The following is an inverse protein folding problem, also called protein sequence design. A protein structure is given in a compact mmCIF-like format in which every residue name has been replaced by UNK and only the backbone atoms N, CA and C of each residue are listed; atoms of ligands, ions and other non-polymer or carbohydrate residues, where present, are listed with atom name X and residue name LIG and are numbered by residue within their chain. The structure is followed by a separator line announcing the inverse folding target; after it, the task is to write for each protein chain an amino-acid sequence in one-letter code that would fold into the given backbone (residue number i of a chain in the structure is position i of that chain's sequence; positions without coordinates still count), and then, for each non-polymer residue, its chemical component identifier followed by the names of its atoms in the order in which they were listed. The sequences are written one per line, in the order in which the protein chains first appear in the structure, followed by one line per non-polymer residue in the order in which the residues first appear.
data_IF_237638331239
#
_entry.id   IF_237638331239
#
_cell.length_a   1.000
_cell.length_b   1.000
_cell.length_c   1.000
_cell.angle_alpha   90.00
_cell.angle_beta   90.00
_cell.angle_gamma   90.00
#
_symmetry.space_group_name_H-M   'P 1'
#
loop_
_entity.id
_entity.type
_entity.pdbx_description
1 polymer ?
#
# COMPACT_ATOMS: atom_id res chain seq x y z
N UNK A 1 -8.50 2.77 -18.68
CA UNK A 1 -7.01 2.35 -18.35
C UNK A 1 -7.01 0.93 -17.60
N UNK A 2 -6.63 -0.14 -17.95
CA UNK A 2 -6.67 -1.27 -17.25
C UNK A 2 -6.72 -1.01 -15.54
N UNK A 3 -7.49 -1.39 -14.87
CA UNK A 3 -7.32 -1.46 -13.31
C UNK A 3 -6.30 -2.47 -13.05
N UNK A 4 -4.86 -2.41 -13.04
CA UNK A 4 -3.72 -3.86 -13.12
C UNK A 4 -3.97 -4.13 -11.65
N UNK A 5 -5.13 -5.04 -11.44
CA UNK A 5 -5.68 -5.87 -9.93
C UNK A 5 -4.13 -6.42 -9.91
N UNK A 6 -3.60 -6.46 -8.51
CA UNK A 6 -2.57 -6.77 -8.15
C UNK A 6 -2.09 -8.09 -7.79
N UNK A 7 -3.21 -9.34 -7.94
CA UNK A 7 -3.53 -10.58 -8.44
C UNK A 7 -1.84 -10.41 -10.10
N UNK A 8 -2.46 -9.91 -11.12
CA UNK A 8 -2.37 -10.32 -12.10
C UNK A 8 -0.71 -9.12 -12.62
N UNK A 9 -0.70 -8.65 -11.00
CA UNK A 9 0.43 -8.31 -10.85
C UNK A 9 1.47 -9.12 -10.28
N UNK A 10 1.60 -9.63 -9.25
CA UNK A 10 2.86 -10.75 -8.75
C UNK A 10 1.97 -12.15 -8.60
N UNK A 11 0.60 -12.22 -8.85
CA UNK A 11 0.69 -14.28 -9.10
C UNK A 11 1.40 -14.62 -9.89
N UNK A 12 1.93 -15.93 -9.89
CA UNK A 12 2.98 -16.57 -10.36
C UNK A 12 4.29 -16.00 -10.84
N UNK A 13 4.73 -14.64 -10.77
CA UNK A 13 5.65 -13.90 -11.15
C UNK A 13 6.70 -14.13 -9.38
N UNK A 14 8.20 -13.78 -10.08
CA UNK A 14 9.07 -13.49 -9.49
C UNK A 14 9.20 -12.39 -8.78
N UNK A 15 8.97 -12.50 -7.42
CA UNK A 15 9.46 -11.33 -6.83
C UNK A 15 10.59 -11.03 -5.37
N UNK A 16 11.00 -9.90 -5.84
CA UNK A 16 12.31 -9.92 -4.81
C UNK A 16 11.71 -9.32 -3.18
N UNK A 17 11.85 -9.95 -2.20
CA UNK A 17 10.91 -9.30 -0.93
C UNK A 17 12.23 -9.03 -0.19
N UNK A 18 12.31 -7.92 0.30
CA UNK A 18 13.35 -6.80 1.54
C UNK A 18 12.72 -7.18 2.77
N UNK A 19 13.17 -7.99 3.59
CA UNK A 19 13.14 -8.55 4.88
C UNK A 19 13.05 -7.53 6.04
N UNK A 20 12.24 -7.20 6.83
CA UNK A 20 12.61 -5.58 7.75
C UNK A 20 12.31 -6.25 8.89
N UNK A 21 11.03 -7.46 9.48
CA UNK A 21 10.79 -7.14 11.04
C UNK A 21 10.06 -8.51 10.84
N UNK A 22 9.76 -9.39 11.77
CA UNK A 22 8.61 -10.30 12.03
C UNK A 22 7.79 -9.84 13.14
N UNK A 23 6.51 -9.99 12.74
CA UNK A 23 5.64 -9.53 13.44
C UNK A 23 5.09 -10.73 14.93
N UNK A 24 4.18 -10.21 15.83
CA UNK A 24 3.56 -10.79 16.79
C UNK A 24 2.97 -12.31 16.54
N UNK A 25 2.26 -12.45 15.15
CA UNK A 25 2.05 -13.50 14.42
C UNK A 25 2.91 -14.45 13.96
N UNK A 26 4.52 -14.01 13.82
CA UNK A 26 5.44 -14.57 13.23
C UNK A 26 5.63 -14.59 11.70
N UNK A 27 5.04 -13.64 11.40
CA UNK A 27 5.02 -13.41 9.67
C UNK A 27 5.91 -12.51 10.02
N UNK A 28 6.11 -12.23 8.16
CA UNK A 28 7.64 -11.24 8.15
C UNK A 28 6.63 -10.00 7.57
N UNK A 29 7.34 -8.81 8.06
CA UNK A 29 7.02 -7.29 7.71
C UNK A 29 7.63 -7.10 6.45
N UNK A 30 7.87 -6.58 5.31
CA UNK A 30 8.75 -6.17 4.39
C UNK A 30 8.05 -5.77 2.95
N UNK A 31 8.90 -5.09 1.99
CA UNK A 31 8.94 -4.76 0.91
C UNK A 31 9.04 -5.92 -0.34
N UNK A 32 8.11 -5.51 -1.11
CA UNK A 32 8.00 -6.75 -2.31
C UNK A 32 7.86 -5.50 -3.38
N UNK A 33 8.99 -6.18 -4.37
CA UNK A 33 9.35 -5.62 -5.70
C UNK A 33 9.42 -6.56 -6.57
N UNK A 34 8.59 -6.28 -8.02
CA UNK A 34 8.40 -6.87 -8.27
C UNK A 34 8.66 -6.77 -10.46
N UNK A 35 8.88 -7.55 -10.87
CA UNK A 35 9.83 -6.82 -12.26
C UNK A 35 8.98 -6.79 -13.41
N UNK A 36 8.77 -5.25 -14.23
CA UNK A 36 7.93 -5.09 -14.82
C UNK A 36 8.30 -5.27 -16.50
N UNK A 37 7.56 -5.84 -17.27
CA UNK A 37 8.22 -5.86 -18.19
C UNK A 37 7.17 -4.30 -19.02
N UNK A 38 7.92 -3.71 -20.01
CA UNK A 38 8.85 -4.31 -21.11
C UNK A 38 10.74 -4.16 -20.40
N UNK A 39 10.22 -3.17 -19.64
CA UNK A 39 11.88 -2.23 -18.90
C UNK A 39 12.25 -2.69 -18.25
N UNK A 40 12.21 -3.90 -17.81
CA UNK A 40 12.66 -5.01 -16.69
C UNK A 40 12.94 -4.21 -15.22
N UNK A 41 12.15 -2.86 -15.11
CA UNK A 41 12.39 -1.90 -14.24
C UNK A 41 12.18 -2.75 -13.00
N UNK A 42 12.45 -2.65 -11.54
CA UNK A 42 12.05 -3.26 -10.50
C UNK A 42 10.70 -2.27 -9.57
N UNK A 43 9.49 -2.48 -9.33
CA UNK A 43 8.66 -1.51 -9.05
C UNK A 43 8.23 -2.09 -7.16
N UNK A 44 8.49 -1.39 -6.92
CA UNK A 44 8.14 -1.78 -5.34
C UNK A 44 6.01 -2.00 -5.32
N UNK A 45 5.57 -2.94 -5.05
CA UNK A 45 4.39 -3.18 -4.93
C UNK A 45 3.50 -2.35 -3.90
N UNK A 46 4.39 -1.99 -2.73
CA UNK A 46 3.31 -1.29 -1.93
C UNK A 46 3.09 -0.02 -2.80
N UNK A 47 3.98 0.96 -3.25
CA UNK A 47 3.81 2.39 -4.22
C UNK A 47 2.42 2.51 -5.76
N UNK A 48 3.10 0.92 -5.95
CA UNK A 48 2.01 0.70 -7.15
C UNK A 48 0.66 0.55 -6.62
N UNK A 49 0.25 0.13 -5.52
CA UNK A 49 -1.04 -0.04 -4.78
C UNK A 49 -1.64 1.52 -4.34
N UNK A 50 -0.70 1.97 -3.64
CA UNK A 50 -0.95 3.56 -3.26
C UNK A 50 -1.31 4.33 -4.69
N UNK A 51 -0.29 4.25 -5.73
CA UNK A 51 -0.71 5.09 -7.05
C UNK A 51 -2.05 4.37 -7.60
N UNK A 52 -1.94 3.22 -7.29
CA UNK A 52 -3.80 3.12 -8.25
C UNK A 52 -5.00 3.53 -7.01
N UNK A 53 -4.64 3.72 -5.68
CA UNK A 53 -5.72 4.27 -5.19
C UNK A 53 -6.52 2.77 -4.40
N UNK A 54 -5.84 1.58 -3.93
CA UNK A 54 -6.44 0.53 -3.04
C UNK A 54 -5.46 0.19 -1.90
N UNK A 55 -4.64 1.27 -1.65
CA UNK A 55 -4.10 1.18 -0.47
C UNK A 55 -3.51 2.58 0.41
N UNK A 56 -3.44 2.45 1.98
CA UNK A 56 -3.53 3.67 2.74
C UNK A 56 -2.54 3.67 3.39
N UNK A 57 -1.25 4.35 4.03
CA UNK A 57 -0.09 4.36 4.38
C UNK A 57 -0.53 4.26 6.22
N UNK A 58 0.17 2.72 6.87
CA UNK A 58 0.17 2.44 8.15
C UNK A 58 0.71 3.66 8.73
N UNK A 59 0.14 3.83 9.99
CA UNK A 59 0.89 5.24 10.54
C UNK A 59 1.18 5.05 11.81
N UNK A 60 0.28 3.58 12.67
CA UNK A 60 0.55 3.05 13.53
C UNK A 60 1.93 3.01 14.27
N UNK A 61 2.16 2.49 15.78
CA UNK A 61 3.32 2.25 16.24
C UNK A 61 3.77 0.50 15.89
N UNK A 62 5.51 1.02 15.63
CA UNK A 62 6.10 -0.16 14.58
C UNK A 62 5.67 -0.28 13.08
N UNK A 63 5.08 0.62 12.60
CA UNK A 63 4.97 0.73 10.86
C UNK A 63 6.72 1.06 10.19
N UNK A 64 6.44 -0.15 9.71
CA UNK A 64 7.88 -0.37 8.98
C UNK A 64 7.51 0.64 7.49
N UNK A 65 8.31 1.39 6.75
CA UNK A 65 8.47 2.02 5.87
C UNK A 65 9.68 1.95 4.79
N UNK A 66 10.74 1.55 5.36
CA UNK A 66 11.94 0.85 4.13
C UNK A 66 12.73 2.36 3.84
N UNK A 67 12.06 3.67 4.67
CA UNK A 67 12.36 4.75 4.62
C UNK A 67 12.09 5.60 3.06
N UNK A 68 10.61 4.94 2.73
CA UNK A 68 9.88 5.33 1.54
C UNK A 68 9.12 6.08 2.03
N UNK A 69 8.49 6.73 3.76
CA UNK A 69 7.52 7.10 4.19
C UNK A 69 7.09 8.69 3.47
N UNK A 70 8.03 9.50 2.98
CA UNK A 70 7.32 10.73 2.27
C UNK A 70 7.18 9.86 0.78
N UNK A 71 7.58 9.73 0.31
CA UNK A 71 7.40 9.29 -1.18
C UNK A 71 5.75 8.28 -0.79
N UNK A 72 5.27 7.36 0.11
CA UNK A 72 4.28 6.50 0.29
C UNK A 72 2.93 8.16 0.60
N UNK A 73 3.43 8.69 1.48
CA UNK A 73 2.32 9.85 1.73
C UNK A 73 2.15 10.23 0.39
N UNK A 74 3.05 10.88 -0.62
CA UNK A 74 2.97 11.74 -1.75
C UNK A 74 2.28 10.84 -2.95
N UNK A 75 2.26 9.86 -3.03
CA UNK A 75 1.90 8.69 -3.71
C UNK A 75 0.35 8.31 -3.33
N UNK A 76 -0.16 8.19 -1.85
CA UNK A 76 -1.39 8.10 -1.16
C UNK A 76 -2.36 9.89 -1.57
N UNK A 77 -1.51 11.06 -1.56
CA UNK A 77 -2.16 12.34 -1.33
C UNK A 77 -2.48 12.46 -2.76
N UNK A 78 -1.97 12.06 -3.47
CA UNK A 78 -1.85 11.97 -5.66
C UNK A 78 -2.86 11.35 -6.04
N UNK A 79 -3.55 10.20 -5.70
CA UNK A 79 -4.21 9.46 -5.80
C UNK A 79 -5.50 9.34 -4.97
N UNK A 80 -5.67 10.07 -4.03
CA UNK A 80 -6.78 10.89 -3.13
C UNK A 80 -7.30 11.99 -3.81
N UNK A 81 -6.43 12.93 -4.49
CA UNK A 81 -6.66 14.55 -5.40
C UNK A 81 -7.24 13.82 -6.45
N UNK A 82 -6.78 12.57 -7.24
CA UNK A 82 -7.25 12.18 -8.45
C UNK A 82 -8.51 10.79 -8.58
N UNK A 83 -8.60 11.25 -7.21
CA UNK A 83 -10.39 9.97 -6.59
C UNK A 83 -10.32 8.54 -7.22
N UNK A 84 -9.28 8.23 -7.19
CA UNK A 84 -8.30 6.96 -7.83
C UNK A 84 -8.74 5.82 -6.69
N UNK A 85 -9.25 4.46 -7.87
CA UNK A 85 -9.78 3.54 -6.50
C UNK A 85 -10.55 3.65 -5.67
N UNK A 86 -10.84 3.08 -4.48
CA UNK A 86 -11.27 3.21 -3.57
C UNK A 86 -11.59 4.84 -3.20
N UNK A 87 -10.91 5.99 -3.37
CA UNK A 87 -10.99 7.52 -3.21
C UNK A 87 -12.25 8.41 -4.45
N UNK A 88 -12.69 7.45 -5.10
CA UNK A 88 -13.83 7.46 -6.32
C UNK A 88 -15.23 7.90 -5.33
N UNK A 89 -14.98 7.14 -3.84
CA UNK A 89 -16.15 7.25 -2.64
C UNK A 89 -16.24 8.50 -2.17
N UNK A 90 -17.69 9.50 -1.60
CA UNK A 90 -17.21 10.45 -1.32
C UNK A 90 -16.37 10.60 -0.08
N UNK A 91 -16.00 11.71 0.72
CA UNK A 91 -15.55 11.54 2.00
C UNK A 91 -16.13 11.55 3.22
N UNK A 92 -17.65 11.28 3.28
CA UNK A 92 -18.55 11.28 4.40
C UNK A 92 -18.36 9.91 4.34
N UNK A 93 -18.60 9.13 3.36
CA UNK A 93 -18.66 7.60 3.55
C UNK A 93 -17.24 6.74 3.56
N UNK A 94 -16.23 7.46 3.55
CA UNK A 94 -14.99 6.68 3.78
C UNK A 94 -14.94 7.15 5.28
N UNK A 95 -13.97 5.69 5.98
CA UNK A 95 -13.39 5.66 7.07
C UNK A 95 -12.36 4.83 6.85
N UNK A 96 -11.00 5.33 7.26
CA UNK A 96 -9.72 4.52 7.47
C UNK A 96 -9.32 3.69 7.97
N UNK A 97 -8.79 2.53 7.77
CA UNK A 97 -8.62 1.78 8.94
C UNK A 97 -8.24 2.55 10.73
N UNK A 98 -7.18 3.31 10.12
CA UNK A 98 -6.78 4.11 11.90
C UNK A 98 -8.05 5.27 12.04
N UNK A 99 -8.88 5.64 11.53
CA UNK A 99 -9.98 6.47 12.00
C UNK A 99 -11.07 4.91 12.51
N UNK A 100 -11.16 4.04 11.84
CA UNK A 100 -12.19 2.74 12.62
C UNK A 100 -11.78 1.99 13.72
N UNK A 101 -10.26 2.29 14.11
CA UNK A 101 -9.92 1.47 15.28
C UNK A 101 -9.80 2.42 16.26
N UNK A 102 -9.87 3.58 15.80
CA UNK A 102 -9.90 4.49 16.76
C UNK A 102 -11.54 4.92 17.83
N UNK A 103 -12.17 4.61 16.72
CA UNK A 103 -13.47 4.65 17.20
C UNK A 103 -13.80 3.41 18.23
N UNK A 104 -13.29 2.67 17.75
CA UNK A 104 -13.63 1.19 18.18
C UNK A 104 -12.58 0.84 19.71
N UNK A 105 -11.62 1.92 19.78
CA UNK A 105 -10.73 1.68 20.96
C UNK A 105 -11.70 2.89 21.69
N UNK A 106 -12.46 1.72 22.78
CA UNK A 106 -12.79 2.32 23.79
C UNK A 106 -11.88 2.53 25.07
N UNK A 107 -12.14 3.94 25.90
CA UNK A 107 -11.29 3.61 27.25
C UNK A 107 -11.24 2.16 28.36
#
# INVERSE_FOLDING_TARGET
MPSRRLTATVMGKRLLVELHQKDQYGRVVGMAYVRVFPWLRRRNVSAMMLEAGFATVYESAGAVHAGQLDRFRALEANAKSKRKGMWVQSARAYESPAAYKQRFRSP
#
